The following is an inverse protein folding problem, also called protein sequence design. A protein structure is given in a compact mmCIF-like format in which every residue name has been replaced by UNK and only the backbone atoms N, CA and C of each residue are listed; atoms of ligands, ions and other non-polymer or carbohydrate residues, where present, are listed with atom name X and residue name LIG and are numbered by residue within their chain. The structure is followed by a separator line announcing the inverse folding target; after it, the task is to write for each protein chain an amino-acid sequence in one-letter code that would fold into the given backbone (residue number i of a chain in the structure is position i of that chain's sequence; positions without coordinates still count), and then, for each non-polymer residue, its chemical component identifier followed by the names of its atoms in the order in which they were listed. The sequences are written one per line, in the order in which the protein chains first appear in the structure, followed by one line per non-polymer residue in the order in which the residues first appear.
data_IF_839702314598
#
_entry.id   IF_839702314598
#
_cell.length_a   1.000
_cell.length_b   1.000
_cell.length_c   1.000
_cell.angle_alpha   90.00
_cell.angle_beta   90.00
_cell.angle_gamma   90.00
#
_symmetry.space_group_name_H-M   'P 1'
#
loop_
_entity.id
_entity.type
_entity.pdbx_description
1 polymer ?
#
# COMPACT_ATOMS: atom_id res chain seq x y z
N UNK A 1 -21.73 -25.09 31.10
CA UNK A 1 -20.71 -23.87 30.55
C UNK A 1 -19.47 -24.35 29.43
N UNK A 2 -19.55 -26.01 29.32
CA UNK A 2 -18.39 -25.85 28.64
C UNK A 2 -18.51 -26.50 27.17
N UNK A 3 -19.27 -26.36 25.97
CA UNK A 3 -19.81 -26.46 24.80
C UNK A 3 -19.16 -25.21 24.17
N UNK A 4 -18.58 -24.03 24.69
CA UNK A 4 -18.20 -23.10 23.59
C UNK A 4 -16.83 -22.68 24.06
N UNK A 5 -16.28 -23.29 24.67
CA UNK A 5 -14.59 -23.47 24.68
C UNK A 5 -14.04 -24.31 23.87
N UNK A 6 -14.85 -25.69 23.57
CA UNK A 6 -14.19 -27.10 23.02
C UNK A 6 -14.39 -26.32 21.51
N UNK A 7 -15.11 -25.86 20.92
CA UNK A 7 -15.72 -25.34 19.86
C UNK A 7 -14.50 -24.36 19.02
N UNK A 8 -13.71 -23.38 20.14
CA UNK A 8 -12.88 -22.47 19.67
C UNK A 8 -11.56 -23.08 19.57
N UNK A 9 -11.22 -23.97 20.12
CA UNK A 9 -10.22 -24.50 20.43
C UNK A 9 -9.75 -25.41 18.83
N UNK A 10 -10.86 -25.77 17.99
CA UNK A 10 -10.87 -27.35 16.86
C UNK A 10 -10.74 -26.01 15.56
N UNK A 11 -11.18 -25.04 15.61
CA UNK A 11 -10.97 -23.94 14.58
C UNK A 11 -9.99 -23.21 14.49
N UNK A 12 -8.91 -23.25 15.49
CA UNK A 12 -7.56 -22.69 15.45
C UNK A 12 -6.81 -23.68 15.40
N UNK A 13 -6.85 -25.26 15.44
CA UNK A 13 -5.87 -26.67 14.81
C UNK A 13 -6.50 -26.36 13.18
N UNK A 14 -8.01 -26.15 12.71
CA UNK A 14 -7.89 -26.23 11.57
C UNK A 14 -7.52 -25.30 11.17
N UNK A 15 -7.28 -24.44 11.35
CA UNK A 15 -6.68 -22.81 10.10
C UNK A 15 -5.16 -23.27 10.22
N UNK A 16 -4.77 -23.62 10.88
CA UNK A 16 -3.20 -23.56 11.55
C UNK A 16 -2.56 -25.45 10.48
N UNK A 17 -3.50 -26.00 10.27
CA UNK A 17 -3.53 -26.87 9.60
C UNK A 17 -3.44 -26.88 7.95
N UNK A 18 -4.06 -25.88 7.31
CA UNK A 18 -4.20 -25.91 6.13
C UNK A 18 -3.28 -24.59 6.03
N UNK A 19 -3.10 -23.80 6.64
CA UNK A 19 -1.93 -22.90 6.49
C UNK A 19 -0.13 -23.65 6.27
N UNK A 20 -0.12 -24.51 7.18
CA UNK A 20 0.72 -25.32 7.26
C UNK A 20 1.71 -25.99 5.72
N UNK A 21 -0.21 -26.70 5.49
CA UNK A 21 -0.51 -27.05 4.18
C UNK A 21 -0.23 -26.77 3.00
N UNK A 22 -0.98 -25.12 2.59
CA UNK A 22 -0.10 -24.12 1.88
C UNK A 22 1.23 -24.28 1.72
N UNK A 23 1.83 -23.55 2.99
CA UNK A 23 3.25 -23.49 2.92
C UNK A 23 4.04 -24.32 2.92
N UNK A 24 3.93 -26.17 2.41
CA UNK A 24 4.34 -27.08 2.30
C UNK A 24 4.12 -27.24 0.92
N UNK A 25 2.97 -27.25 0.29
CA UNK A 25 2.69 -26.92 -1.32
C UNK A 25 3.67 -26.26 -2.20
N UNK A 26 3.89 -24.75 -1.15
CA UNK A 26 4.55 -23.34 -1.93
C UNK A 26 6.18 -24.00 -1.97
N UNK A 27 6.51 -24.46 -0.55
CA UNK A 27 7.82 -24.90 -0.56
C UNK A 27 8.01 -26.30 -1.32
N UNK A 28 7.43 -27.00 -1.64
CA UNK A 28 7.93 -27.91 -2.88
C UNK A 28 7.54 -27.14 -4.14
N UNK A 29 6.91 -26.51 -4.30
CA UNK A 29 6.83 -25.53 -5.95
C UNK A 29 7.94 -25.19 -6.42
N UNK A 30 8.37 -24.16 -5.04
CA UNK A 30 9.51 -23.89 -4.64
C UNK A 30 10.63 -25.03 -5.24
N UNK A 31 10.82 -25.96 -4.51
CA UNK A 31 11.90 -26.80 -4.39
C UNK A 31 12.07 -26.94 -6.02
N UNK A 32 10.72 -27.84 -7.01
CA UNK A 32 11.21 -28.36 -7.69
C UNK A 32 11.20 -27.22 -8.74
N UNK A 33 11.41 -26.25 -9.07
CA UNK A 33 10.94 -24.82 -9.77
C UNK A 33 12.91 -24.82 -9.31
N UNK A 34 13.22 -24.69 -8.25
CA UNK A 34 14.93 -24.47 -8.49
C UNK A 34 15.31 -25.41 -8.92
N UNK A 35 15.34 -27.09 -8.42
CA UNK A 35 15.77 -28.25 -9.01
C UNK A 35 15.44 -28.40 -10.77
N UNK A 36 14.83 -27.67 -10.67
CA UNK A 36 14.47 -27.33 -12.80
C UNK A 36 14.98 -26.32 -13.71
N UNK A 37 15.09 -25.67 -12.65
CA UNK A 37 15.74 -24.10 -13.15
C UNK A 37 17.41 -23.95 -13.23
N UNK A 38 17.60 -25.50 -12.49
CA UNK A 38 19.22 -25.34 -11.89
C UNK A 38 19.59 -26.52 -13.21
N UNK A 39 18.53 -27.17 -13.86
CA UNK A 39 18.81 -27.70 -15.09
C UNK A 39 18.96 -27.34 -16.75
N UNK A 40 18.18 -25.61 -16.71
CA UNK A 40 18.09 -24.85 -17.71
C UNK A 40 18.37 -23.36 -17.49
N UNK A 41 19.55 -23.45 -17.91
CA UNK A 41 20.31 -21.55 -17.99
C UNK A 41 19.74 -20.63 -16.95
N UNK A 42 21.29 -19.79 -16.57
CA UNK A 42 21.09 -18.49 -16.47
C UNK A 42 19.79 -18.24 -14.86
N UNK A 43 20.61 -18.40 -13.56
CA UNK A 43 20.42 -18.44 -13.09
C UNK A 43 19.15 -16.56 -12.27
N UNK A 44 19.78 -15.40 -13.19
CA UNK A 44 19.06 -14.30 -13.05
C UNK A 44 17.83 -13.68 -13.50
N UNK A 45 17.60 -14.46 -15.27
CA UNK A 45 16.48 -14.29 -16.35
C UNK A 45 15.60 -15.27 -15.16
N UNK A 46 15.66 -16.38 -14.94
CA UNK A 46 14.46 -17.16 -14.25
C UNK A 46 14.19 -16.63 -12.89
N UNK A 47 15.33 -15.87 -11.97
CA UNK A 47 14.69 -15.33 -10.80
C UNK A 47 13.54 -14.21 -11.58
N UNK A 48 14.06 -13.56 -12.24
CA UNK A 48 13.22 -12.43 -12.62
C UNK A 48 12.25 -12.70 -12.91
N UNK A 49 12.16 -13.57 -14.02
CA UNK A 49 10.96 -14.38 -14.41
C UNK A 49 9.96 -14.69 -12.98
N UNK A 50 10.30 -15.68 -12.04
CA UNK A 50 9.65 -16.27 -11.28
C UNK A 50 9.00 -14.87 -9.98
N UNK A 51 10.09 -13.74 -9.87
CA UNK A 51 9.43 -12.04 -9.23
C UNK A 51 8.39 -11.87 -10.24
N UNK A 52 8.69 -11.78 -11.48
CA UNK A 52 7.27 -11.12 -12.17
C UNK A 52 5.89 -12.24 -12.26
N UNK A 53 6.25 -13.65 -12.08
CA UNK A 53 5.20 -14.85 -12.18
C UNK A 53 4.39 -14.65 -10.69
N UNK A 54 5.47 -14.23 -9.39
CA UNK A 54 5.30 -14.21 -8.24
C UNK A 54 4.01 -12.91 -8.01
N UNK A 55 4.50 -11.71 -8.16
CA UNK A 55 3.74 -10.85 -8.36
C UNK A 55 2.88 -10.55 -9.46
N UNK A 56 2.68 -11.42 -10.30
CA UNK A 56 1.28 -11.67 -11.32
C UNK A 56 0.39 -12.47 -10.40
N UNK A 57 0.88 -13.58 -9.81
CA UNK A 57 0.31 -14.78 -8.69
C UNK A 57 -0.52 -13.54 -7.66
N UNK A 58 0.22 -12.93 -6.64
CA UNK A 58 -0.01 -11.83 -5.78
C UNK A 58 -0.49 -11.15 -5.90
N UNK A 59 -0.47 -9.78 -7.48
CA UNK A 59 -1.91 -9.07 -7.73
C UNK A 59 -2.95 -9.51 -8.37
N UNK A 60 -3.13 -10.62 -8.96
CA UNK A 60 -4.97 -11.07 -9.51
C UNK A 60 -4.84 -12.35 -9.23
N UNK A 61 -4.05 -13.25 -8.88
CA UNK A 61 -4.43 -14.93 -8.67
C UNK A 61 -5.08 -14.70 -7.01
N UNK A 62 -3.98 -14.77 -6.08
CA UNK A 62 -4.30 -14.83 -5.02
C UNK A 62 -5.74 -14.08 -4.09
N UNK A 63 -6.08 -12.82 -4.91
CA UNK A 63 -6.98 -12.15 -4.07
C UNK A 63 -8.44 -13.10 -4.31
N UNK A 64 -8.36 -13.78 -5.69
CA UNK A 64 -9.56 -14.50 -5.67
C UNK A 64 -9.25 -15.90 -5.16
N UNK A 65 -8.83 -16.29 -4.72
CA UNK A 65 -8.34 -17.61 -3.73
C UNK A 65 -8.91 -17.32 -2.13
N UNK A 66 -8.16 -15.67 -2.11
CA UNK A 66 -8.34 -15.85 -0.42
C UNK A 66 -9.96 -15.25 -0.66
N UNK A 67 -10.92 -14.47 -1.50
CA UNK A 67 -11.85 -14.22 -1.81
C UNK A 67 -12.51 -15.63 -1.31
N UNK A 68 -12.71 -16.79 -2.26
CA UNK A 68 -13.09 -17.80 -2.15
C UNK A 68 -13.23 -18.73 -1.20
N UNK A 69 -12.22 -18.08 -0.21
CA UNK A 69 -11.92 -18.98 1.14
C UNK A 69 -12.73 -18.32 2.46
N UNK A 70 -13.07 -17.17 2.41
CA UNK A 70 -13.26 -16.18 3.00
C UNK A 70 -15.27 -16.50 2.89
N UNK A 71 -15.34 -16.61 1.22
CA UNK A 71 -17.42 -16.70 1.10
C UNK A 71 -16.95 -18.16 1.57
N UNK A 72 -16.18 -19.21 1.59
CA UNK A 72 -16.80 -20.69 2.38
C UNK A 72 -16.36 -20.84 4.04
N UNK A 73 -16.13 -19.76 4.42
CA UNK A 73 -15.64 -19.51 6.04
C UNK A 73 -14.90 -20.17 6.12
N UNK A 74 -13.56 -20.92 5.40
CA UNK A 74 -12.11 -21.16 5.54
C UNK A 74 -11.02 -20.35 6.03
N UNK A 75 -11.21 -18.58 5.76
CA UNK A 75 -10.45 -18.01 6.15
C UNK A 75 -11.21 -16.82 7.04
N UNK A 76 -10.29 -16.25 8.03
CA UNK A 76 -11.36 -15.19 8.43
C UNK A 76 -11.62 -13.92 8.07
N UNK A 77 -13.21 -13.53 8.15
CA UNK A 77 -13.43 -12.19 6.92
C UNK A 77 -12.30 -10.90 7.47
N UNK A 78 -12.44 -10.62 6.69
CA UNK A 78 -11.07 -9.77 6.37
C UNK A 78 -9.98 -10.17 5.63
N UNK A 79 -9.41 -10.82 5.96
CA UNK A 79 -8.30 -11.86 5.36
C UNK A 79 -7.54 -11.00 4.48
N UNK A 80 -8.61 -11.12 3.15
CA UNK A 80 -8.36 -10.03 2.12
C UNK A 80 -8.15 -8.65 1.89
N UNK A 81 -8.35 -8.06 2.99
CA UNK A 81 -7.94 -6.85 3.11
C UNK A 81 -6.94 -6.61 4.02
N UNK A 82 -6.54 -7.59 4.90
CA UNK A 82 -5.10 -7.73 5.61
C UNK A 82 -3.94 -8.18 4.79
N UNK A 83 -4.43 -9.23 3.94
CA UNK A 83 -3.66 -9.04 2.67
C UNK A 83 -3.20 -8.63 1.94
N UNK A 84 -3.99 -7.65 1.47
CA UNK A 84 -3.93 -5.98 0.45
C UNK A 84 -3.28 -5.08 1.65
N UNK A 85 -3.20 -5.15 2.49
CA UNK A 85 -2.27 -4.26 3.63
C UNK A 85 -0.93 -4.92 3.28
N UNK A 86 -0.09 -5.92 3.46
CA UNK A 86 0.96 -6.77 3.75
C UNK A 86 1.46 -6.69 2.30
N UNK A 87 0.84 -6.59 1.23
CA UNK A 87 1.42 -6.47 -0.10
C UNK A 87 1.32 -5.21 -0.45
N UNK A 88 0.64 -4.16 0.17
CA UNK A 88 0.65 -3.14 -0.10
C UNK A 88 0.70 -2.07 1.25
N UNK A 89 2.17 -2.15 1.29
CA UNK A 89 2.83 -1.38 1.92
C UNK A 89 3.13 -0.16 1.37
N UNK A 90 3.15 -0.10 -0.04
CA UNK A 90 3.21 0.97 -0.90
C UNK A 90 1.60 1.80 -0.91
N UNK A 91 1.30 2.92 -0.35
CA UNK A 91 0.07 3.52 -1.25
C UNK A 91 -0.33 4.03 -2.48
N UNK A 92 0.80 3.59 -3.00
CA UNK A 92 0.58 3.84 -5.05
C UNK A 92 0.81 2.53 -5.90
N UNK A 93 0.58 3.55 -6.91
CA UNK A 93 0.84 2.24 -7.84
C UNK A 93 2.04 2.50 -8.72
N UNK A 94 2.99 1.82 -9.56
CA UNK A 94 4.62 2.00 -9.43
C UNK A 94 4.78 2.69 -10.74
N UNK A 95 3.57 3.38 -11.65
CA UNK A 95 3.32 4.17 -12.69
C UNK A 95 3.83 5.53 -12.59
N UNK A 96 4.46 6.30 -13.35
CA UNK A 96 4.73 7.37 -13.43
C UNK A 96 4.41 8.61 -13.99
N UNK A 97 3.02 9.27 -13.56
CA UNK A 97 3.45 9.79 -12.65
C UNK A 97 2.96 9.35 -11.38
N UNK A 98 3.28 9.09 -9.95
CA UNK A 98 2.88 8.28 -9.33
C UNK A 98 1.15 8.34 -8.84
N UNK A 99 0.54 7.76 -8.66
CA UNK A 99 -1.01 7.69 -8.28
C UNK A 99 -1.35 6.95 -7.65
N UNK A 100 -2.11 6.95 -6.00
CA UNK A 100 -3.18 6.16 -5.07
C UNK A 100 -3.43 5.55 -5.49
N UNK A 101 -3.24 4.00 -5.21
CA UNK A 101 -4.06 2.91 -5.18
C UNK A 101 -5.47 2.79 -4.75
N UNK A 102 -6.13 2.07 -4.68
CA UNK A 102 -7.62 1.88 -3.72
C UNK A 102 -7.34 1.83 -2.10
N UNK A 103 -5.63 1.56 -1.35
CA UNK A 103 -5.77 1.68 -0.03
C UNK A 103 -5.19 2.98 0.19
N UNK A 104 -4.38 3.50 -0.87
CA UNK A 104 -4.05 4.67 -0.54
C UNK A 104 -5.22 6.02 -0.72
N UNK A 105 -5.83 5.77 -1.52
CA UNK A 105 -7.14 6.58 -1.67
C UNK A 105 -8.10 6.57 -0.21
N UNK A 106 -7.82 5.17 0.33
CA UNK A 106 -8.83 5.08 1.66
C UNK A 106 -8.29 5.63 2.81
N UNK A 107 -6.83 5.63 2.76
CA UNK A 107 -5.89 6.54 3.44
C UNK A 107 -6.17 8.10 3.63
N UNK A 108 -5.91 8.49 2.55
CA UNK A 108 -6.47 9.60 2.31
C UNK A 108 -7.93 10.17 2.64
N UNK A 109 -8.72 9.82 2.27
CA UNK A 109 -9.88 10.07 2.62
C UNK A 109 -10.23 9.99 4.65
N UNK A 110 -10.06 8.50 4.83
CA UNK A 110 -10.12 8.35 6.26
C UNK A 110 -9.07 8.82 7.40
N UNK A 111 -8.41 8.97 6.89
CA UNK A 111 -7.39 9.71 8.27
C UNK A 111 -7.22 11.34 8.22
N UNK A 112 -8.19 11.86 8.10
CA UNK A 112 -8.38 13.48 7.55
C UNK A 112 -7.27 14.24 6.90
N UNK A 113 -5.66 13.40 6.90
CA UNK A 113 -4.54 14.41 6.21
C UNK A 113 -5.50 15.23 5.08
N UNK A 114 -6.56 14.58 4.32
CA UNK A 114 -7.12 15.71 3.20
C UNK A 114 -7.65 16.83 3.45
N UNK A 115 -8.45 16.76 4.76
CA UNK A 115 -8.86 17.82 5.24
C UNK A 115 -7.92 18.79 5.50
N UNK A 116 -7.22 18.29 6.20
CA UNK A 116 -6.09 19.52 6.60
C UNK A 116 -5.02 20.08 5.46
N UNK A 117 -4.82 19.28 4.43
CA UNK A 117 -4.39 19.82 3.17
C UNK A 117 -5.57 20.89 2.43
N UNK A 118 -6.57 20.80 2.61
CA UNK A 118 -7.62 21.65 1.76
C UNK A 118 -7.77 22.83 3.01
N UNK A 119 -7.80 23.00 3.92
CA UNK A 119 -7.99 24.00 4.76
C UNK A 119 -6.28 24.88 4.87
N UNK A 120 -5.30 24.29 4.99
CA UNK A 120 -4.22 24.92 5.17
C UNK A 120 -3.14 24.60 4.02
N UNK A 121 -4.05 24.55 2.85
CA UNK A 121 -3.33 24.58 1.17
C UNK A 121 -2.38 25.57 1.33
N UNK A 122 -2.74 27.15 1.19
CA UNK A 122 -1.67 28.06 0.95
C UNK A 122 -0.83 28.25 1.95
N UNK A 123 -0.35 27.33 3.18
CA UNK A 123 0.36 28.08 3.95
C UNK A 123 1.41 26.02 3.27
N UNK A 124 0.75 25.64 2.86
CA UNK A 124 1.58 24.27 2.63
C UNK A 124 2.68 24.42 1.13
N UNK A 125 1.51 25.26 0.03
CA UNK A 125 1.81 25.68 -1.26
C UNK A 125 2.96 26.85 -0.80
N UNK A 126 2.95 27.52 -0.24
CA UNK A 126 3.90 28.90 -0.22
C UNK A 126 5.29 27.82 0.61
N UNK A 127 4.99 26.97 1.26
CA UNK A 127 6.18 26.05 2.10
C UNK A 127 7.15 25.16 0.89
N UNK A 128 6.28 24.90 0.01
CA UNK A 128 6.74 23.96 -1.27
C UNK A 128 7.61 25.07 -2.25
N UNK A 129 6.60 26.36 -2.42
CA UNK A 129 7.62 27.95 -3.11
C UNK A 129 8.63 27.68 -2.97
N UNK A 130 9.26 27.83 -1.61
CA UNK A 130 10.97 27.98 -0.47
C UNK A 130 11.32 27.14 -0.74
N UNK A 131 10.98 25.74 -1.48
CA UNK A 131 11.98 24.88 -1.76
C UNK A 131 12.33 25.08 -3.45
N UNK A 132 11.58 25.67 -4.01
CA UNK A 132 12.01 26.57 -5.03
C UNK A 132 11.91 25.45 -6.24
N UNK A 133 10.64 24.45 -6.16
CA UNK A 133 11.20 23.14 -7.24
C UNK A 133 11.51 23.65 -8.93
N UNK A 134 11.65 22.54 -9.10
CA UNK A 134 12.18 23.47 -10.97
C UNK A 134 11.41 21.71 -11.82
N UNK A 135 11.51 20.52 -10.81
CA UNK A 135 10.88 20.01 -11.93
C UNK A 135 9.60 18.90 -10.99
N UNK A 136 8.94 17.91 -11.70
CA UNK A 136 8.04 17.49 -10.91
C UNK A 136 8.19 16.49 -10.02
N UNK A 137 9.76 15.72 -10.12
CA UNK A 137 9.80 15.24 -8.81
C UNK A 137 10.27 16.03 -7.90
N UNK A 138 10.50 17.19 -7.83
CA UNK A 138 10.88 18.28 -6.84
C UNK A 138 10.01 18.37 -6.67
N UNK A 139 8.71 19.28 -6.84
CA UNK A 139 7.43 19.09 -5.97
C UNK A 139 6.52 17.99 -5.47
N UNK A 140 6.79 16.66 -6.12
CA UNK A 140 6.60 15.54 -4.80
C UNK A 140 6.99 14.95 -3.60
N UNK A 141 8.98 15.72 -3.91
CA UNK A 141 9.87 15.42 -2.70
C UNK A 141 9.46 16.23 -1.48
N UNK A 142 8.86 17.91 -2.18
CA UNK A 142 8.62 19.33 -1.36
C UNK A 142 7.19 18.72 -0.63
N UNK A 143 6.31 18.47 -1.22
CA UNK A 143 4.40 18.22 -0.61
C UNK A 143 5.24 17.34 0.09
N UNK A 144 5.84 15.72 0.57
CA UNK A 144 5.88 15.19 1.09
C UNK A 144 6.90 15.72 2.53
N UNK A 145 7.63 16.34 2.39
CA UNK A 145 8.72 16.69 3.22
C UNK A 145 7.84 17.80 4.09
N UNK A 146 7.09 18.93 3.48
CA UNK A 146 6.12 19.45 4.03
C UNK A 146 5.35 18.97 4.91
N UNK A 147 4.43 17.92 4.49
CA UNK A 147 3.74 17.03 5.59
C UNK A 147 4.40 16.24 6.58
N UNK A 148 5.73 15.74 6.27
CA UNK A 148 6.36 15.00 7.62
C UNK A 148 7.12 16.00 8.43
N UNK A 149 7.20 17.58 7.93
CA UNK A 149 7.94 18.39 9.05
C UNK A 149 6.44 18.37 9.82
N UNK A 150 5.27 18.13 10.04
CA UNK A 150 4.29 18.62 10.91
C UNK A 150 4.16 17.56 11.89
N UNK A 151 4.66 16.20 11.76
CA UNK A 151 4.58 15.07 12.40
C UNK A 151 4.18 15.42 14.03
N UNK A 152 5.04 16.52 14.51
CA UNK A 152 4.88 16.50 15.75
C UNK A 152 3.43 17.79 16.33
N UNK A 153 3.22 17.88 15.19
CA UNK A 153 2.37 19.53 15.23
C UNK A 153 0.51 19.27 15.66
N UNK A 154 -0.14 19.90 16.46
CA UNK A 154 -1.15 19.65 16.56
C UNK A 154 -2.06 19.78 15.36
N UNK A 155 -1.73 20.18 13.71
CA UNK A 155 -2.54 19.77 12.87
C UNK A 155 -3.09 18.34 12.97
N UNK A 156 -2.19 17.52 13.48
CA UNK A 156 -2.29 15.63 12.94
C UNK A 156 -3.07 15.06 13.98
N UNK A 157 -3.32 15.46 14.81
CA UNK A 157 -4.36 15.05 15.99
C UNK A 157 -5.47 14.09 15.06
N UNK A 158 -6.32 14.32 14.00
CA UNK A 158 -7.16 13.55 13.05
C UNK A 158 -6.55 12.50 12.66
N UNK A 159 -5.42 12.61 12.29
CA UNK A 159 -3.99 11.47 12.00
C UNK A 159 -4.23 10.44 12.75
N UNK A 160 -3.35 11.02 13.94
CA UNK A 160 -2.95 10.40 15.43
C UNK A 160 -4.56 9.38 15.56
N UNK A 161 -5.69 10.47 16.04
CA UNK A 161 -6.83 9.89 16.47
C UNK A 161 -7.17 8.48 15.25
N UNK A 162 -6.96 9.33 13.80
CA UNK A 162 -6.95 7.25 12.86
C UNK A 162 -5.94 6.39 13.08
N UNK A 163 -4.69 6.59 13.45
CA UNK A 163 -3.50 5.41 13.65
C UNK A 163 -4.43 4.54 14.81
N UNK A 164 -4.67 5.38 16.04
CA UNK A 164 -4.71 4.46 17.29
C UNK A 164 -6.03 3.38 16.99
N UNK A 165 -7.16 4.64 15.84
CA UNK A 165 -8.37 3.09 15.92
C UNK A 165 -8.01 2.36 14.75
N UNK A 166 -6.82 2.50 14.13
CA UNK A 166 -6.55 1.16 12.81
C UNK A 166 -4.80 0.68 13.45
N UNK A 167 -4.92 0.05 14.62
CA UNK A 167 -3.46 -0.55 15.15
C UNK A 167 -2.96 -1.84 14.36
N UNK A 168 -3.73 -2.18 13.55
CA UNK A 168 -3.22 -3.45 12.93
C UNK A 168 -2.77 -3.46 11.48
N UNK A 169 -2.98 -2.27 10.80
CA UNK A 169 -2.32 -2.41 9.46
C UNK A 169 -1.77 -1.19 9.05
N UNK A 170 -0.40 -1.94 10.30
CA UNK A 170 1.42 -0.97 9.70
C UNK A 170 1.22 0.24 9.35
N UNK A 171 -0.40 1.23 9.42
CA UNK A 171 -0.14 2.53 9.27
C UNK A 171 0.75 3.58 10.21
N UNK A 172 1.64 3.90 9.91
CA UNK A 172 2.32 5.10 10.51
C UNK A 172 2.25 6.78 9.77
N UNK A 173 2.43 7.59 10.44
CA UNK A 173 2.28 8.89 10.10
C UNK A 173 2.68 9.26 8.57
N UNK A 174 4.04 8.85 8.54
CA UNK A 174 4.83 8.44 7.27
C UNK A 174 4.36 8.36 5.88
N UNK A 175 3.27 7.06 5.92
CA UNK A 175 2.61 6.46 5.01
C UNK A 175 1.50 7.36 5.01
N UNK A 176 0.71 7.93 5.56
CA UNK A 176 -0.46 9.01 5.86
C UNK A 176 0.27 10.54 4.91
N UNK A 177 1.19 10.44 5.22
CA UNK A 177 2.01 11.73 4.69
C UNK A 177 2.05 11.46 3.51
N UNK A 178 2.34 10.14 2.76
CA UNK A 178 3.08 10.03 1.93
C UNK A 178 1.27 9.78 0.59
N UNK A 179 0.61 9.37 1.37
CA UNK A 179 -0.70 9.37 0.44
C UNK A 179 -1.20 10.92 -0.18
N UNK A 180 -0.79 11.31 1.35
CA UNK A 180 -1.14 13.62 1.62
C UNK A 180 -0.35 14.04 0.27
N UNK A 181 0.35 13.47 -0.15
CA UNK A 181 1.57 13.99 -0.74
C UNK A 181 1.33 14.27 -2.07
N UNK A 182 1.10 13.27 -2.52
CA UNK A 182 0.57 13.00 -4.16
C UNK A 182 -0.77 14.08 -4.73
N UNK A 183 -1.67 14.11 -3.35
CA UNK A 183 -3.13 14.63 -3.18
C UNK A 183 -2.61 16.57 -3.19
N UNK A 184 -1.66 16.80 -2.37
CA UNK A 184 -1.04 18.10 -2.54
C UNK A 184 -0.12 18.44 -3.46
N UNK A 185 0.27 17.20 -4.39
CA UNK A 185 1.08 17.84 -5.69
C UNK A 185 0.53 17.77 -6.07
N UNK A 186 -0.98 17.08 -6.82
CA UNK A 186 -1.67 17.60 -7.66
C UNK A 186 -2.36 18.51 -7.58
N UNK A 187 -2.70 19.01 -6.62
CA UNK A 187 -3.91 20.52 -6.21
C UNK A 187 -2.39 21.48 -6.20
N UNK A 188 -1.42 21.06 -6.27
CA UNK A 188 0.07 22.27 -6.44
C UNK A 188 0.16 22.34 -8.07
N UNK A 189 0.07 21.48 -8.55
CA UNK A 189 -0.34 21.58 -10.23
C UNK A 189 -1.01 22.28 -11.26
N UNK A 190 -2.25 22.07 -10.41
CA UNK A 190 -3.64 22.62 -10.67
C UNK A 190 -3.35 24.01 -10.99
N UNK A 191 -2.49 25.15 -9.89
CA UNK A 191 -2.04 26.07 -9.78
C UNK A 191 -0.33 26.77 -10.37
N UNK A 192 0.69 25.17 -10.96
CA UNK A 192 1.53 25.31 -11.59
C UNK A 192 1.64 24.65 -12.88
N UNK A 193 0.91 24.75 -13.78
CA UNK A 193 0.69 23.82 -14.73
C UNK A 193 2.26 23.92 -15.49
N UNK A 194 3.38 24.60 -15.39
CA UNK A 194 4.28 24.22 -16.35
C UNK A 194 5.37 23.65 -15.06
N UNK A 195 4.59 23.16 -14.10
CA UNK A 195 5.97 22.37 -13.30
C UNK A 195 5.20 20.87 -13.40
N UNK A 196 3.79 20.04 -14.01
CA UNK A 196 3.51 18.88 -14.22
C UNK A 196 4.18 17.89 -15.29
N UNK A 197 4.60 18.40 -15.79
CA UNK A 197 5.47 17.90 -17.24
C UNK A 197 4.72 17.39 -18.15
N UNK A 198 3.23 17.37 -18.14
CA UNK A 198 2.49 18.04 -19.16
C UNK A 198 2.66 18.68 -20.01
N UNK A 199 3.97 18.43 -21.11
CA UNK A 199 4.38 19.65 -21.87
C UNK A 199 2.86 19.73 -22.92
N UNK A 200 2.41 20.75 -23.03
CA UNK A 200 1.35 20.95 -23.88
C UNK A 200 1.70 20.54 -25.36
N UNK A 201 0.90 19.71 -25.94
CA UNK A 201 0.59 19.44 -27.21
C UNK A 201 0.74 20.74 -27.81
N UNK A 202 1.70 21.13 -28.33
CA UNK A 202 1.88 22.42 -29.35
C UNK A 202 1.18 21.71 -30.85
N UNK A 203 0.20 22.48 -31.29
CA UNK A 203 -0.59 22.28 -32.37
C UNK A 203 0.41 22.74 -33.44
#
# INVERSE_FOLDING_TARGET
MDTLAVAQTDWVGVTFDVLRFIVYALTIIIGIATILGWRKRGWGRSLLQLAKTGNAFAGHILPSILQKFEDSDLAPKGTLRDWTVILGTSVYKTDSPKVLNTFGEKVLEESGIKAIIDTHYTDFSKAIDRSNPQTPLDVEGAAFYVLVKREDSDLVKPIDTYLFKNPGLDINYRLVALAGSFYLRDKYFEKHPELSGETGDTD
#
